data_IF_525678434770
#
_entry.id   IF_525678434770
#
_cell.length_a   1.000
_cell.length_b   1.000
_cell.length_c   1.000
_cell.angle_alpha   90.00
_cell.angle_beta   90.00
_cell.angle_gamma   90.00
#
_symmetry.space_group_name_H-M   'P 1'
#
loop_
_entity.id
_entity.type
_entity.pdbx_description
1 polymer ?
#
# COMPACT_ATOMS: atom_id res chain seq x y z
N UNK A 1 9.93 -19.62 7.89
CA UNK A 1 9.97 -18.40 8.45
C UNK A 1 10.21 -17.11 7.13
N UNK A 2 11.28 -17.63 6.98
CA UNK A 2 12.01 -17.03 5.20
C UNK A 2 11.25 -17.30 3.86
N UNK A 3 11.18 -18.63 3.74
CA UNK A 3 10.80 -19.04 2.38
C UNK A 3 9.24 -18.92 2.34
N UNK A 4 8.28 -19.33 3.58
CA UNK A 4 7.03 -18.56 3.64
C UNK A 4 6.79 -17.15 3.30
N UNK A 5 7.40 -16.02 4.09
CA UNK A 5 7.35 -14.59 3.44
C UNK A 5 7.68 -14.10 2.57
N UNK A 6 8.87 -14.95 2.08
CA UNK A 6 9.57 -14.80 0.15
C UNK A 6 8.49 -15.63 -0.44
N UNK A 7 7.79 -16.83 0.02
CA UNK A 7 6.11 -17.25 -1.07
C UNK A 7 4.79 -16.06 -0.88
N UNK A 8 5.19 -15.19 -0.22
CA UNK A 8 3.54 -13.88 0.29
C UNK A 8 3.01 -14.68 1.34
N UNK A 9 3.13 -15.84 1.87
CA UNK A 9 2.32 -16.72 2.85
C UNK A 9 2.69 -15.79 4.17
N UNK A 10 1.33 -15.41 4.95
CA UNK A 10 1.90 -14.47 6.28
C UNK A 10 1.25 -14.93 7.35
N UNK A 11 1.13 -16.28 7.29
CA UNK A 11 0.87 -16.81 8.90
C UNK A 11 1.20 -18.66 8.35
N UNK A 12 2.17 -18.40 9.46
CA UNK A 12 3.42 -19.54 9.56
C UNK A 12 2.66 -20.40 11.33
N UNK A 13 2.35 -21.88 10.69
CA UNK A 13 2.30 -22.27 12.19
C UNK A 13 3.10 -23.81 12.70
N UNK A 14 3.03 -23.48 13.85
CA UNK A 14 4.45 -24.83 14.71
C UNK A 14 3.89 -24.95 16.05
N UNK A 15 4.53 -26.22 16.75
CA UNK A 15 4.26 -27.05 18.23
C UNK A 15 4.83 -25.32 18.73
N UNK A 16 5.57 -25.29 18.73
CA UNK A 16 6.11 -24.32 19.90
C UNK A 16 7.46 -23.49 19.26
N UNK A 17 7.84 -22.47 19.49
CA UNK A 17 9.22 -21.79 18.94
C UNK A 17 10.10 -22.19 19.89
N UNK A 18 11.72 -22.00 19.05
CA UNK A 18 12.78 -21.92 20.11
C UNK A 18 12.91 -20.58 20.85
N UNK A 19 13.76 -20.27 21.86
CA UNK A 19 14.00 -19.46 22.37
C UNK A 19 15.38 -19.20 23.52
N UNK A 20 15.65 -18.79 24.53
CA UNK A 20 16.72 -19.05 24.83
C UNK A 20 16.54 -19.46 25.94
N UNK A 21 17.64 -20.63 25.70
CA UNK A 21 18.08 -21.75 26.82
C UNK A 21 18.16 -21.57 28.05
N UNK A 22 17.83 -22.33 29.20
CA UNK A 22 18.05 -22.18 30.31
C UNK A 22 19.50 -21.84 30.51
N UNK A 23 19.80 -20.87 31.43
CA UNK A 23 21.39 -20.45 31.41
C UNK A 23 21.80 -19.99 30.45
N UNK A 24 21.06 -19.34 29.49
CA UNK A 24 21.63 -18.34 28.07
C UNK A 24 22.26 -17.06 28.46
N UNK A 25 21.72 -16.88 29.94
CA UNK A 25 22.73 -15.51 30.02
C UNK A 25 24.25 -15.69 30.35
N UNK A 26 25.20 -17.24 30.14
CA UNK A 26 26.53 -17.09 30.39
C UNK A 26 26.82 -18.34 29.33
N UNK A 27 25.82 -19.31 28.71
CA UNK A 27 25.99 -20.06 27.56
C UNK A 27 25.77 -19.08 26.89
N UNK A 28 24.80 -18.12 26.21
CA UNK A 28 24.96 -17.83 24.99
C UNK A 28 23.86 -19.08 23.65
N UNK A 29 23.45 -19.98 24.45
CA UNK A 29 22.40 -20.81 23.39
C UNK A 29 21.29 -20.36 23.24
N UNK A 30 21.32 -19.04 22.04
CA UNK A 30 19.93 -18.52 22.00
C UNK A 30 19.36 -19.57 20.51
N UNK A 31 18.40 -19.22 20.56
CA UNK A 31 18.12 -20.26 19.09
C UNK A 31 18.06 -19.21 17.65
N UNK A 32 18.37 -19.16 16.44
CA UNK A 32 18.23 -18.41 15.83
C UNK A 32 16.44 -18.17 15.81
N UNK A 33 15.58 -18.74 15.75
CA UNK A 33 14.25 -18.39 15.85
C UNK A 33 13.97 -17.03 16.10
N UNK A 34 14.20 -16.46 17.25
CA UNK A 34 14.00 -15.40 18.04
C UNK A 34 14.58 -14.26 16.80
N UNK A 35 15.96 -14.33 16.62
CA UNK A 35 16.63 -13.06 16.18
C UNK A 35 15.69 -13.27 14.14
N UNK A 36 15.05 -14.28 13.89
CA UNK A 36 14.12 -14.35 12.19
C UNK A 36 13.30 -14.03 12.64
N UNK A 37 12.67 -14.04 13.77
CA UNK A 37 11.02 -13.46 13.97
C UNK A 37 11.34 -11.61 14.50
N UNK A 38 12.71 -11.19 14.83
CA UNK A 38 13.07 -10.18 14.88
C UNK A 38 13.48 -9.20 13.20
N UNK A 39 13.43 -9.74 11.95
CA UNK A 39 13.77 -9.10 10.78
C UNK A 39 12.72 -9.65 9.92
N UNK A 40 11.92 -11.09 10.22
CA UNK A 40 10.86 -11.18 9.13
C UNK A 40 9.84 -10.87 9.00
N UNK A 41 8.65 -10.09 8.64
CA UNK A 41 7.24 -9.63 8.90
C UNK A 41 6.64 -10.86 8.59
N UNK A 42 6.20 -12.15 9.46
CA UNK A 42 5.11 -13.11 9.62
C UNK A 42 4.56 -13.46 10.89
N UNK A 43 3.63 -13.67 10.84
CA UNK A 43 3.05 -14.21 12.05
C UNK A 43 3.17 -15.62 12.17
N UNK A 44 3.79 -15.89 13.25
CA UNK A 44 4.00 -17.24 14.45
C UNK A 44 3.31 -17.36 14.72
N UNK A 45 2.27 -18.62 15.21
CA UNK A 45 1.31 -19.51 15.40
C UNK A 45 2.15 -20.89 16.61
N UNK A 46 1.93 -20.53 17.56
CA UNK A 46 2.68 -21.99 18.43
C UNK A 46 1.91 -21.83 19.85
N UNK A 47 1.84 -22.40 20.52
CA UNK A 47 2.06 -22.81 21.98
C UNK A 47 2.89 -22.32 22.72
N UNK A 48 3.51 -20.79 22.36
CA UNK A 48 4.54 -20.17 23.17
C UNK A 48 6.09 -20.89 23.11
N UNK A 49 6.84 -21.30 23.96
CA UNK A 49 7.83 -21.56 23.60
C UNK A 49 8.36 -22.56 24.30
N UNK A 50 8.89 -23.62 23.47
CA UNK A 50 9.53 -24.98 23.82
C UNK A 50 9.31 -25.12 25.20
N UNK A 51 8.92 -26.00 26.44
CA UNK A 51 9.21 -25.64 27.65
C UNK A 51 10.29 -26.02 28.59
N UNK A 52 11.81 -26.82 27.73
CA UNK A 52 12.44 -27.11 27.86
C UNK A 52 13.66 -25.29 28.11
N UNK A 53 12.80 -24.67 27.55
CA UNK A 53 13.51 -23.46 27.21
C UNK A 53 13.09 -22.74 28.44
N UNK A 54 13.64 -20.94 28.10
CA UNK A 54 13.36 -20.05 29.56
C UNK A 54 12.66 -19.15 28.73
N UNK A 55 11.32 -18.73 29.27
CA UNK A 55 10.36 -18.05 28.88
C UNK A 55 10.35 -16.81 29.11
N UNK A 56 10.35 -16.08 30.45
CA UNK A 56 11.07 -14.89 30.43
C UNK A 56 12.19 -14.12 29.59
N UNK A 57 13.23 -14.63 29.69
CA UNK A 57 14.59 -14.18 28.61
C UNK A 57 14.04 -14.74 27.50
N UNK A 58 13.38 -15.26 26.98
CA UNK A 58 12.85 -15.59 25.65
C UNK A 58 12.22 -14.00 25.26
N UNK A 59 10.90 -13.84 25.65
CA UNK A 59 10.10 -12.53 25.75
C UNK A 59 11.29 -11.29 26.03
N UNK A 60 11.88 -11.46 27.07
CA UNK A 60 12.81 -9.86 26.62
C UNK A 60 13.78 -9.87 25.26
N UNK A 61 14.45 -11.01 25.05
CA UNK A 61 14.85 -11.02 23.96
C UNK A 61 13.85 -10.81 22.76
N UNK A 62 12.72 -11.46 22.40
CA UNK A 62 11.34 -10.62 21.34
C UNK A 62 11.32 -9.47 22.02
N UNK A 63 11.09 -8.79 22.88
CA UNK A 63 11.15 -7.48 23.27
C UNK A 63 11.53 -6.17 22.60
N UNK A 64 13.34 -6.72 22.79
CA UNK A 64 14.57 -6.25 22.63
C UNK A 64 14.45 -6.18 20.57
N UNK A 65 13.86 -7.08 19.82
CA UNK A 65 14.23 -7.32 18.57
C UNK A 65 12.73 -6.48 18.23
N UNK A 66 12.00 -5.90 18.89
CA UNK A 66 10.65 -5.13 18.39
C UNK A 66 9.72 -6.28 17.75
N UNK A 67 9.65 -7.36 18.21
CA UNK A 67 8.55 -8.69 17.89
C UNK A 67 7.05 -8.27 18.53
N UNK A 68 6.31 -8.41 17.90
CA UNK A 68 5.16 -8.28 18.99
C UNK A 68 4.40 -9.53 19.37
N UNK A 69 4.28 -9.62 20.49
CA UNK A 69 4.17 -11.08 21.61
C UNK A 69 2.64 -10.44 21.92
N UNK A 70 1.85 -12.05 21.55
CA UNK A 70 0.33 -11.70 21.86
C UNK A 70 -0.05 -13.49 22.39
N UNK A 71 -0.86 -13.14 23.72
CA UNK A 71 -1.38 -14.27 23.50
C UNK A 71 -3.02 -14.64 23.04
N UNK A 72 -3.37 -15.35 22.60
CA UNK A 72 -4.86 -16.46 21.81
C UNK A 72 -5.49 -16.63 23.07
N UNK A 73 -6.53 -16.11 23.73
CA UNK A 73 -7.85 -16.13 24.28
C UNK A 73 -7.91 -14.66 25.68
N UNK A 74 -8.60 -15.52 26.35
CA UNK A 74 -9.33 -14.22 27.02
C UNK A 74 -8.11 -13.42 28.75
N UNK A 75 -7.06 -13.74 28.37
CA UNK A 75 -5.91 -13.64 29.46
C UNK A 75 -4.70 -13.19 28.60
N UNK A 76 -3.39 -12.30 29.35
CA UNK A 76 -2.76 -12.32 28.99
C UNK A 76 -1.67 -13.25 29.44
N UNK A 77 -1.75 -14.08 30.14
CA UNK A 77 -0.98 -14.98 30.54
C UNK A 77 -0.11 -15.98 29.51
N UNK A 78 1.05 -15.55 29.38
CA UNK A 78 2.08 -16.80 28.10
C UNK A 78 1.65 -18.13 28.63
N UNK A 79 1.69 -19.17 27.58
CA UNK A 79 1.37 -20.61 27.31
C UNK A 79 3.15 -20.70 27.78
N UNK A 80 2.91 -22.32 28.64
CA UNK A 80 4.03 -22.99 28.28
C UNK A 80 4.22 -24.21 27.77
N UNK A 81 4.10 -24.18 26.88
CA UNK A 81 3.98 -25.12 25.46
C UNK A 81 3.18 -25.95 26.27
N UNK A 82 3.32 -27.24 26.82
CA UNK A 82 2.09 -28.21 27.69
C UNK A 82 1.36 -27.54 28.61
N UNK A 83 1.74 -26.26 29.27
CA UNK A 83 0.74 -25.25 30.22
C UNK A 83 -0.08 -24.44 30.01
N UNK A 84 -1.24 -24.42 30.28
CA UNK A 84 -1.73 -23.09 29.52
C UNK A 84 -1.38 -21.54 30.18
N UNK A 85 -0.52 -22.10 31.61
CA UNK A 85 0.23 -20.99 32.30
C UNK A 85 1.57 -20.94 32.50
N UNK A 86 1.98 -19.86 32.72
CA UNK A 86 3.90 -19.80 32.92
C UNK A 86 4.22 -19.05 33.73
N UNK A 87 3.67 -18.50 34.45
CA UNK A 87 3.88 -17.61 35.36
C UNK A 87 4.31 -15.81 34.99
N UNK A 88 4.19 -15.77 33.16
CA UNK A 88 4.85 -15.11 32.36
C UNK A 88 3.04 -14.38 31.81
N UNK A 89 3.81 -13.24 31.43
CA UNK A 89 2.51 -12.34 29.90
C UNK A 89 3.04 -11.64 29.45
N UNK A 90 2.25 -11.91 28.09
CA UNK A 90 2.29 -11.17 26.47
C UNK A 90 2.46 -9.77 26.58
N UNK A 91 2.22 -8.80 26.31
CA UNK A 91 2.32 -7.46 26.22
C UNK A 91 0.47 -7.11 25.63
N UNK A 92 0.21 -8.30 24.91
CA UNK A 92 -0.76 -7.84 24.27
C UNK A 92 -1.97 -9.37 24.49
N UNK A 93 -3.34 -9.18 24.45
CA UNK A 93 -3.87 -10.08 24.37
C UNK A 93 -4.59 -10.03 22.92
N UNK A 94 -5.02 -11.23 22.41
CA UNK A 94 -6.65 -11.29 21.19
C UNK A 94 -7.02 -12.28 21.28
N UNK A 95 -9.03 -12.15 21.29
CA UNK A 95 -9.90 -12.79 21.45
C UNK A 95 -10.05 -13.84 20.73
N UNK A 96 -10.25 -13.89 19.54
CA UNK A 96 -10.85 -14.49 18.37
C UNK A 96 -9.71 -14.56 16.87
N UNK A 97 -9.91 -15.45 16.21
CA UNK A 97 -9.31 -14.59 14.79
C UNK A 97 -9.25 -13.66 14.58
N UNK A 98 -10.65 -12.84 14.61
CA UNK A 98 -10.61 -11.85 13.38
C UNK A 98 -9.96 -10.83 14.20
N UNK A 99 -9.80 -10.44 15.28
CA UNK A 99 -9.17 -10.06 16.33
C UNK A 99 -7.63 -10.16 15.82
N UNK A 100 -6.86 -10.87 15.89
CA UNK A 100 -5.77 -11.80 15.63
C UNK A 100 -5.39 -11.34 13.95
N UNK A 101 -6.36 -11.53 13.22
CA UNK A 101 -6.26 -10.84 11.91
C UNK A 101 -6.08 -9.54 11.56
N UNK A 102 -6.69 -8.58 12.50
CA UNK A 102 -6.53 -7.30 12.34
C UNK A 102 -5.35 -7.13 12.92
N UNK A 103 -4.62 -7.37 14.02
CA UNK A 103 -3.23 -7.32 14.99
C UNK A 103 -2.15 -7.47 13.67
N UNK A 104 -2.29 -8.56 13.04
CA UNK A 104 -1.37 -9.15 11.93
C UNK A 104 -1.23 -7.67 10.61
N UNK A 105 -2.69 -7.68 9.92
CA UNK A 105 -3.11 -6.61 8.90
C UNK A 105 -2.34 -5.45 9.26
N UNK A 106 -2.42 -4.69 10.65
CA UNK A 106 -2.38 -3.58 11.07
C UNK A 106 -0.08 -3.66 11.45
N UNK A 107 -0.11 -4.85 11.91
CA UNK A 107 2.02 -4.59 11.42
C UNK A 107 2.09 -4.63 10.36
N UNK A 108 1.44 -5.45 9.14
CA UNK A 108 2.14 -5.42 7.85
C UNK A 108 1.84 -4.05 7.28
N UNK A 109 0.69 -3.20 7.94
CA UNK A 109 0.05 -2.06 7.20
C UNK A 109 1.36 -0.72 7.66
N UNK A 110 1.70 -1.06 8.73
CA UNK A 110 2.64 0.19 9.04
C UNK A 110 4.03 -0.43 8.57
N UNK A 111 4.16 -1.13 7.92
CA UNK A 111 5.55 -1.36 7.33
C UNK A 111 6.52 -2.01 8.29
N UNK A 112 6.54 -2.35 9.56
CA UNK A 112 7.44 -3.04 10.23
C UNK A 112 8.11 -4.16 9.75
N UNK A 113 9.48 -4.37 10.33
CA UNK A 113 10.22 -5.04 9.43
C UNK A 113 10.58 -6.58 10.69
N UNK A 114 9.88 -6.75 11.82
CA UNK A 114 9.65 -7.52 12.03
C UNK A 114 8.46 -8.36 12.66
N UNK A 115 8.43 -9.62 13.25
CA UNK A 115 7.01 -10.95 12.78
C UNK A 115 6.01 -10.47 14.25
N UNK A 116 5.26 -11.35 14.26
CA UNK A 116 4.61 -11.19 15.19
C UNK A 116 4.22 -12.74 15.78
N UNK A 117 4.60 -13.18 17.42
CA UNK A 117 3.93 -13.92 18.04
C UNK A 117 2.87 -14.42 18.97
N UNK A 118 1.82 -15.30 17.82
CA UNK A 118 0.71 -15.27 18.64
C UNK A 118 0.82 -16.67 19.36
N UNK A 119 0.40 -17.05 20.81
CA UNK A 119 0.66 -17.84 21.35
C UNK A 119 -0.29 -18.03 22.10
N UNK A 120 -0.39 -19.48 21.38
CA UNK A 120 -1.93 -20.25 21.85
C UNK A 120 -2.08 -21.25 22.98
N UNK A 121 -2.48 -20.89 24.09
CA UNK A 121 -2.76 -22.10 25.06
C UNK A 121 -3.26 -23.62 24.55
N UNK A 122 -2.31 -24.71 25.34
CA UNK A 122 -3.23 -25.89 24.79
C UNK A 122 -4.58 -26.16 24.93
N UNK A 123 -5.24 -26.95 24.17
CA UNK A 123 -6.66 -26.88 24.74
C UNK A 123 -7.07 -27.61 26.09
N UNK A 124 -8.19 -26.80 27.35
CA UNK A 124 -8.38 -27.03 27.99
C UNK A 124 -8.73 -28.69 28.42
N UNK A 125 -9.33 -29.22 27.57
CA UNK A 125 -9.03 -30.89 28.04
C UNK A 125 -7.87 -31.74 28.04
N UNK A 126 -6.81 -31.02 28.09
CA UNK A 126 -5.09 -31.40 27.76
C UNK A 126 -4.54 -30.28 28.90
N UNK A 127 -5.34 -29.47 29.59
CA UNK A 127 -4.35 -28.75 30.07
C UNK A 127 -4.05 -29.24 31.61
N UNK A 128 -5.10 -30.12 32.37
CA UNK A 128 -4.27 -30.97 33.63
C UNK A 128 -3.09 -31.34 33.46
N UNK A 129 -3.12 -32.45 32.30
CA UNK A 129 -2.38 -33.35 32.44
C UNK A 129 -0.97 -32.85 31.59
N UNK A 130 -1.15 -31.42 31.14
CA UNK A 130 -0.22 -30.36 30.95
C UNK A 130 0.71 -29.73 31.69
N UNK A 131 -0.21 -29.61 32.47
CA UNK A 131 0.76 -29.58 33.97
C UNK A 131 1.92 -30.28 34.48
N UNK A 132 0.91 -31.23 34.84
CA UNK A 132 2.28 -32.52 35.12
C UNK A 132 3.27 -32.35 34.22
N UNK A 133 2.91 -32.47 33.29
CA UNK A 133 4.14 -32.71 32.18
C UNK A 133 5.16 -31.61 32.26
N UNK A 134 4.31 -30.01 32.70
CA UNK A 134 5.53 -29.39 32.86
C UNK A 134 5.89 -29.43 34.24
N UNK A 135 5.45 -29.42 34.93
CA UNK A 135 6.19 -30.16 36.29
C UNK A 135 7.53 -31.14 36.25
N UNK A 136 6.99 -32.06 35.67
CA UNK A 136 7.66 -33.16 34.77
C UNK A 136 9.05 -32.79 33.93
N UNK A 137 9.03 -31.32 33.13
CA UNK A 137 10.07 -31.07 32.49
C UNK A 137 11.20 -30.09 32.98
N UNK A 138 9.80 -29.49 33.95
CA UNK A 138 11.11 -28.84 34.88
C UNK A 138 12.25 -29.52 36.05
N UNK A 139 11.36 -30.85 36.52
CA UNK A 139 12.58 -31.39 37.06
C UNK A 139 13.38 -32.28 36.35
N UNK A 140 13.18 -32.41 35.14
CA UNK A 140 14.00 -33.37 34.10
C UNK A 140 15.89 -31.86 33.82
N UNK A 141 14.76 -30.94 33.91
CA UNK A 141 15.59 -29.95 33.35
C UNK A 141 16.95 -29.30 34.94
N UNK A 142 16.06 -29.46 35.83
CA UNK A 142 17.12 -29.11 36.96
C UNK A 142 17.90 -30.80 37.34
N UNK A 143 17.40 -31.46 36.98
CA UNK A 143 18.50 -32.64 37.29
C UNK A 143 19.45 -33.29 36.08
N UNK A 144 19.24 -31.89 34.76
CA UNK A 144 20.51 -32.08 33.72
C UNK A 144 21.38 -31.02 34.23
N UNK A 145 20.66 -29.99 35.13
CA UNK A 145 21.56 -28.79 35.39
C UNK A 145 22.88 -29.49 36.75
N UNK A 146 22.59 -30.22 37.50
CA UNK A 146 22.80 -31.32 38.51
C UNK A 146 24.24 -31.81 37.74
N UNK A 147 24.19 -32.79 36.44
CA UNK A 147 24.74 -33.72 36.19
C UNK A 147 25.99 -33.25 35.35
N UNK A 148 27.21 -32.58 35.61
CA UNK A 148 28.86 -32.19 34.96
C UNK A 148 28.44 -33.00 33.62
N UNK A 149 28.27 -34.14 33.71
CA UNK A 149 27.85 -35.01 32.03
C UNK A 149 27.00 -34.91 31.19
N UNK A 150 26.18 -33.99 31.42
CA UNK A 150 25.04 -33.60 30.56
C UNK A 150 25.22 -32.09 29.83
N UNK A 151 25.92 -31.75 28.99
CA UNK A 151 26.19 -30.56 28.43
C UNK A 151 25.96 -30.67 26.63
N UNK A 152 25.64 -29.28 26.44
CA UNK A 152 25.46 -28.99 25.06
C UNK A 152 24.04 -30.17 24.25
N UNK A 153 24.50 -30.77 23.46
CA UNK A 153 23.69 -31.96 22.20
C UNK A 153 22.84 -32.40 23.23
N UNK A 154 23.85 -33.20 23.96
CA UNK A 154 23.08 -33.66 24.78
C UNK A 154 21.79 -33.78 25.91
N UNK A 155 22.08 -32.30 26.49
CA UNK A 155 20.96 -32.37 27.00
C UNK A 155 19.70 -32.39 26.87
N UNK A 156 18.88 -31.82 25.44
CA UNK A 156 17.58 -32.09 24.54
C UNK A 156 16.92 -33.94 24.71
N UNK A 157 18.32 -34.63 24.59
CA UNK A 157 17.85 -36.12 24.59
C UNK A 157 17.36 -36.66 25.71
N UNK A 158 18.23 -36.28 27.01
CA UNK A 158 18.20 -36.05 28.48
C UNK A 158 16.81 -36.07 28.40
N UNK A 159 16.36 -34.69 28.35
CA UNK A 159 15.40 -33.84 29.15
C UNK A 159 13.87 -34.90 28.33
N UNK A 160 14.21 -35.05 27.05
CA UNK A 160 12.69 -35.93 26.21
C UNK A 160 13.22 -37.24 26.85
N UNK A 161 13.88 -37.77 27.31
CA UNK A 161 13.91 -39.46 27.79
C UNK A 161 13.43 -39.18 29.38
N UNK A 162 13.86 -38.55 29.81
CA UNK A 162 13.27 -38.34 31.51
C UNK A 162 11.94 -37.39 31.25
N UNK A 163 11.57 -37.00 30.44
CA UNK A 163 10.02 -36.68 30.43
C UNK A 163 9.07 -37.42 30.02
N UNK A 164 9.77 -38.28 28.88
CA UNK A 164 8.92 -39.75 28.20
C UNK A 164 8.30 -40.73 29.66
N UNK A 165 9.91 -41.04 30.58
CA UNK A 165 9.54 -41.62 32.07
C UNK A 165 9.32 -41.41 32.58
N UNK A 166 8.62 -40.11 33.14
CA UNK A 166 7.78 -39.05 33.71
C UNK A 166 6.15 -39.20 33.39
N UNK A 167 6.40 -39.01 32.34
CA UNK A 167 5.02 -39.09 31.45
C UNK A 167 3.85 -40.03 31.22
N UNK A 168 4.78 -41.20 31.41
CA UNK A 168 4.07 -42.53 30.77
C UNK A 168 3.61 -42.27 29.11
N UNK A 169 4.16 -41.72 27.95
CA UNK A 169 3.60 -40.91 27.13
C UNK A 169 2.86 -40.59 27.03
N UNK A 170 1.73 -38.92 27.75
CA UNK A 170 0.89 -38.59 28.20
C UNK A 170 1.50 -37.16 27.36
N UNK A 171 3.23 -37.60 27.21
CA UNK A 171 3.76 -35.82 26.79
C UNK A 171 3.63 -35.47 25.20
N UNK A 172 3.68 -37.00 24.60
CA UNK A 172 3.51 -37.40 22.89
C UNK A 172 2.23 -36.75 22.71
N UNK A 173 1.12 -37.46 23.44
CA UNK A 173 -0.36 -37.34 22.97
C UNK A 173 -1.06 -35.49 23.52
N UNK A 174 0.11 -34.64 24.71
CA UNK A 174 -0.17 -33.54 24.33
C UNK A 174 0.37 -32.75 23.57
N UNK A 175 1.51 -33.04 23.02
CA UNK A 175 2.63 -32.59 21.71
C UNK A 175 1.25 -32.51 20.57
N UNK A 176 0.72 -33.52 20.37
CA UNK A 176 0.33 -33.53 19.20
C UNK A 176 -1.33 -32.93 18.98
N UNK A 177 -1.73 -32.80 20.41
CA UNK A 177 -2.96 -31.76 20.75
C UNK A 177 -2.34 -31.07 20.59
N UNK A 178 -1.82 -30.02 20.81
CA UNK A 178 -1.59 -28.79 20.92
C UNK A 178 -1.06 -28.24 19.56
N UNK A 179 -0.61 -29.24 18.35
CA UNK A 179 0.09 -28.88 17.41
C UNK A 179 -1.45 -28.53 16.54
N UNK A 180 -2.13 -29.68 16.86
CA UNK A 180 -3.84 -29.54 15.73
C UNK A 180 -4.12 -27.92 16.32
N UNK A 181 -4.65 -28.04 17.68
CA UNK A 181 -4.99 -26.67 18.24
C UNK A 181 -4.31 -25.09 17.21
N UNK A 182 -3.47 -25.38 17.38
CA UNK A 182 -2.06 -24.20 16.65
C UNK A 182 -2.27 -24.22 14.85
N UNK A 183 -2.71 -25.67 14.37
CA UNK A 183 -2.92 -25.36 13.14
C UNK A 183 -4.60 -24.99 12.86
N UNK A 184 -5.58 -25.02 13.48
CA UNK A 184 -6.84 -24.90 13.56
C UNK A 184 -6.95 -23.82 13.50
N UNK A 185 -6.44 -22.95 14.82
CA UNK A 185 -6.21 -21.50 15.31
C UNK A 185 -5.64 -20.62 14.11
N UNK A 186 -4.32 -21.11 13.56
CA UNK A 186 -3.62 -20.40 12.45
C UNK A 186 -4.20 -20.47 11.28
N UNK A 187 -5.01 -21.50 10.83
CA UNK A 187 -5.99 -21.65 9.79
C UNK A 187 -7.13 -20.73 9.99
N UNK A 188 -7.68 -20.71 10.74
CA UNK A 188 -8.92 -19.75 11.20
C UNK A 188 -8.24 -17.89 10.83
N UNK A 189 -7.26 -17.91 11.64
CA UNK A 189 -6.49 -16.83 11.37
C UNK A 189 -6.14 -16.29 10.04
N UNK A 190 -5.91 -16.78 9.11
CA UNK A 190 -5.51 -16.80 7.78
C UNK A 190 -6.81 -16.91 7.12
N UNK A 191 -7.72 -17.27 7.18
CA UNK A 191 -9.17 -16.91 6.87
C UNK A 191 -9.53 -15.77 6.85
N UNK A 192 -9.73 -15.44 8.35
CA UNK A 192 -9.83 -14.27 8.55
C UNK A 192 -9.23 -13.29 8.23
N UNK A 193 -7.50 -13.25 7.88
CA UNK A 193 -7.15 -12.55 7.22
C UNK A 193 -7.07 -12.18 5.50
N UNK A 194 -7.83 -13.02 4.79
CA UNK A 194 -7.37 -13.78 3.93
C UNK A 194 -9.22 -12.60 3.99
N UNK A 195 -9.77 -12.39 4.44
CA UNK A 195 -11.19 -11.59 4.21
C UNK A 195 -11.32 -10.35 4.40
N UNK A 196 -10.43 -10.01 5.39
CA UNK A 196 -10.16 -8.74 5.66
C UNK A 196 -9.27 -8.38 4.10
N UNK A 197 -8.61 -8.67 3.83
CA UNK A 197 -7.46 -8.59 2.72
C UNK A 197 -8.75 -8.16 1.59
N UNK A 198 -9.52 -9.34 1.19
CA UNK A 198 -10.53 -9.07 0.77
C UNK A 198 -11.70 -8.02 0.38
N UNK A 199 -11.99 -7.50 1.68
CA UNK A 199 -12.79 -6.55 2.37
C UNK A 199 -11.98 -4.78 1.72
N UNK A 200 -11.13 -4.96 2.22
CA UNK A 200 -9.81 -3.66 1.68
C UNK A 200 -10.18 -3.84 0.20
N UNK A 201 -9.68 -5.32 -0.65
CA UNK A 201 -9.13 -4.92 -2.61
C UNK A 201 -10.94 -4.53 -2.66
N UNK A 202 -12.16 -5.36 -2.51
CA UNK A 202 -13.07 -4.83 -2.39
C UNK A 202 -13.99 -3.42 -2.58
N UNK A 203 -13.71 -2.83 -1.59
CA UNK A 203 -13.77 -1.48 -1.47
C UNK A 203 -12.37 -0.71 -2.30
N UNK A 204 -11.75 -1.22 -2.75
CA UNK A 204 -11.07 -0.73 -3.97
C UNK A 204 -10.15 -1.22 -5.17
N UNK A 205 -11.19 -2.12 -5.71
CA UNK A 205 -11.14 -1.54 -7.32
C UNK A 205 -11.58 -0.15 -7.64
N UNK A 206 -10.79 0.28 -7.77
CA UNK A 206 -10.94 1.72 -7.52
C UNK A 206 -10.95 1.79 -9.31
N UNK A 207 -11.97 1.74 -9.89
CA UNK A 207 -12.21 1.88 -11.49
C UNK A 207 -12.14 3.44 -12.00
N UNK A 208 -11.36 3.59 -12.60
CA UNK A 208 -10.65 4.93 -12.28
C UNK A 208 -10.93 5.41 -14.40
N UNK A 209 -11.39 6.37 -14.45
CA UNK A 209 -11.54 6.61 -15.59
C UNK A 209 -10.52 8.01 -15.93
N UNK A 210 -10.39 8.20 -16.61
CA UNK A 210 -8.95 9.62 -16.93
C UNK A 210 -9.54 10.26 -18.27
N UNK A 211 -10.36 11.13 -18.67
CA UNK A 211 -10.72 12.00 -19.27
C UNK A 211 -9.89 13.27 -19.90
N UNK A 212 -8.73 13.23 -21.13
CA UNK A 212 -8.06 14.29 -20.98
C UNK A 212 -7.04 14.17 -21.87
N UNK A 213 -6.38 15.05 -22.82
CA UNK A 213 -5.46 15.60 -23.82
C UNK A 213 -4.11 14.40 -23.50
N UNK A 214 -3.48 14.44 -24.92
CA UNK A 214 -2.35 13.56 -24.84
C UNK A 214 -2.05 14.38 -25.90
N UNK A 215 -0.42 14.72 -25.98
CA UNK A 215 0.51 15.46 -26.65
C UNK A 215 2.09 14.72 -26.93
N UNK A 216 2.12 15.53 -28.33
CA UNK A 216 3.94 14.77 -28.54
C UNK A 216 4.26 16.38 -28.57
N UNK A 217 5.56 16.09 -27.15
CA UNK A 217 5.80 17.63 -27.16
C UNK A 217 7.25 17.65 -27.79
N UNK A 218 7.97 18.67 -28.11
CA UNK A 218 8.61 18.97 -29.48
C UNK A 218 9.67 19.98 -28.43
N UNK A 219 11.04 19.51 -27.51
CA UNK A 219 11.53 20.91 -26.63
C UNK A 219 13.00 20.99 -27.55
N UNK A 220 12.79 22.05 -28.66
CA UNK A 220 14.01 22.93 -28.81
C UNK A 220 15.04 23.37 -28.78
N UNK A 221 16.01 23.41 -28.06
CA UNK A 221 17.32 23.63 -27.65
C UNK A 221 18.01 24.59 -27.97
N UNK A 222 17.68 26.24 -28.23
CA UNK A 222 19.23 26.38 -28.96
C UNK A 222 21.04 26.50 -28.20
N UNK A 223 21.41 26.28 -28.96
CA UNK A 223 23.09 26.87 -28.68
C UNK A 223 23.34 27.72 -28.28
N UNK A 224 22.79 29.02 -28.17
CA UNK A 224 23.74 29.96 -27.76
C UNK A 224 22.57 30.87 -26.70
N UNK A 225 23.00 31.67 -26.53
CA UNK A 225 22.45 32.36 -25.15
C UNK A 225 21.59 33.37 -25.46
N UNK A 226 20.89 33.46 -26.94
CA UNK A 226 19.79 34.10 -27.75
C UNK A 226 19.15 33.71 -28.61
N UNK A 227 18.05 33.32 -29.00
CA UNK A 227 17.67 32.79 -30.17
C UNK A 227 17.08 34.50 -31.03
N UNK A 228 17.83 33.86 -32.23
CA UNK A 228 17.66 34.71 -33.32
C UNK A 228 15.94 34.39 -34.25
N UNK A 229 14.88 35.35 -34.01
CA UNK A 229 13.77 35.52 -34.92
C UNK A 229 14.41 35.96 -36.32
N UNK A 230 13.69 34.97 -37.20
CA UNK A 230 13.44 35.28 -38.40
C UNK A 230 15.05 34.26 -39.61
N UNK A 231 15.10 33.24 -38.36
CA UNK A 231 16.85 32.79 -38.84
C UNK A 231 16.52 31.32 -38.72
N UNK A 232 17.29 30.46 -38.76
CA UNK A 232 17.73 29.02 -38.49
C UNK A 232 18.96 29.13 -37.46
N UNK A 233 18.13 29.02 -36.22
CA UNK A 233 19.44 28.64 -34.82
C UNK A 233 20.12 27.45 -34.76
N UNK A 234 21.10 27.47 -35.12
CA UNK A 234 21.77 26.29 -34.39
C UNK A 234 20.97 25.60 -32.73
N UNK A 235 21.08 24.43 -32.81
CA UNK A 235 20.19 23.58 -31.98
C UNK A 235 20.28 22.36 -31.42
N UNK A 236 19.68 21.62 -30.48
CA UNK A 236 19.12 20.16 -30.63
C UNK A 236 17.32 19.94 -30.43
N UNK A 237 16.87 19.26 -30.98
CA UNK A 237 15.28 18.50 -31.04
C UNK A 237 14.90 17.96 -29.90
N UNK A 238 14.41 17.91 -28.89
CA UNK A 238 14.34 16.37 -28.17
C UNK A 238 12.34 16.17 -28.29
N UNK A 239 12.25 15.15 -28.83
CA UNK A 239 10.81 14.87 -28.45
C UNK A 239 10.29 13.98 -27.27
N UNK A 240 9.13 14.67 -26.63
CA UNK A 240 8.81 13.66 -25.37
C UNK A 240 6.95 13.77 -25.33
N UNK A 241 6.49 12.55 -24.47
CA UNK A 241 4.73 12.71 -24.87
C UNK A 241 4.27 12.99 -23.52
N UNK A 242 3.54 13.79 -23.81
CA UNK A 242 2.83 14.76 -22.43
C UNK A 242 1.91 14.66 -22.96
N UNK A 243 0.69 15.45 -22.15
CA UNK A 243 -0.74 16.10 -22.21
C UNK A 243 -0.97 15.53 -20.36
N UNK A 244 -2.08 16.41 -20.25
CA UNK A 244 -2.22 16.19 -18.65
C UNK A 244 -2.94 14.79 -18.26
N UNK A 245 -4.18 14.90 -19.18
CA UNK A 245 -5.04 13.58 -19.11
C UNK A 245 -3.89 12.09 -19.31
N UNK A 246 -3.07 11.99 -20.10
CA UNK A 246 -2.08 11.18 -20.29
C UNK A 246 -1.25 11.17 -19.36
N UNK A 247 -0.63 12.01 -18.97
CA UNK A 247 0.50 11.99 -17.31
C UNK A 247 -0.23 11.36 -16.11
N UNK A 248 -1.83 12.24 -16.09
CA UNK A 248 -2.30 11.20 -15.27
C UNK A 248 -2.41 9.83 -14.91
N UNK A 249 -3.49 9.53 -16.04
CA UNK A 249 -3.24 8.21 -16.50
C UNK A 249 -1.76 6.95 -16.51
N UNK A 250 -0.96 7.75 -16.89
CA UNK A 250 0.09 7.27 -16.89
C UNK A 250 1.13 7.00 -15.61
N UNK A 251 0.51 7.53 -14.71
CA UNK A 251 0.88 7.42 -13.14
C UNK A 251 0.05 6.85 -12.19
N UNK A 252 -0.87 6.54 -12.61
CA UNK A 252 -2.19 5.70 -12.40
C UNK A 252 -1.62 4.34 -12.64
N UNK A 253 -1.23 4.00 -13.80
CA UNK A 253 -0.92 2.94 -14.81
C UNK A 253 0.31 2.04 -14.10
N UNK A 254 1.50 3.40 -13.89
CA UNK A 254 2.85 2.77 -13.08
C UNK A 254 2.81 2.76 -11.70
N UNK A 255 1.37 3.15 -11.17
CA UNK A 255 1.40 2.54 -9.61
C UNK A 255 0.30 1.26 -9.26
N UNK A 256 0.00 0.47 -10.76
CA UNK A 256 -0.42 -0.74 -10.60
C UNK A 256 -2.08 -0.81 -10.83
N UNK A 257 -2.42 0.83 -11.37
CA UNK A 257 -4.05 0.67 -11.56
C UNK A 257 -4.19 0.36 -12.87
N UNK A 258 -5.40 0.33 -13.60
CA UNK A 258 -5.39 0.33 -15.00
C UNK A 258 -6.92 1.35 -15.35
N UNK A 259 -6.47 2.45 -15.31
CA UNK A 259 -7.45 3.45 -15.50
C UNK A 259 -8.16 3.16 -17.15
N UNK A 260 -9.60 3.47 -17.59
CA UNK A 260 -9.79 3.85 -19.00
C UNK A 260 -9.39 5.30 -19.07
N UNK A 261 -8.50 5.55 -20.27
CA UNK A 261 -8.09 6.76 -20.57
C UNK A 261 -9.06 6.86 -21.70
N UNK A 262 -10.10 8.38 -21.84
CA UNK A 262 -10.45 8.39 -22.59
C UNK A 262 -9.75 9.84 -23.52
N UNK A 263 -9.50 9.55 -24.44
CA UNK A 263 -8.73 10.61 -25.81
C UNK A 263 -9.20 10.55 -26.59
N UNK A 264 -8.24 12.10 -27.71
CA UNK A 264 -8.22 11.60 -28.90
C UNK A 264 -6.87 11.95 -29.63
N UNK A 265 -6.57 11.28 -30.95
CA UNK A 265 -5.40 11.56 -31.90
C UNK A 265 -6.03 11.54 -32.78
N UNK A 266 -4.82 11.74 -33.77
CA UNK A 266 -4.81 11.97 -35.47
C UNK A 266 -4.41 10.66 -35.75
N UNK A 267 -5.08 10.04 -37.05
CA UNK A 267 -4.52 9.24 -37.73
C UNK A 267 -2.83 9.75 -38.92
N UNK A 268 -1.78 9.93 -37.50
CA UNK A 268 -0.44 10.42 -38.14
C UNK A 268 0.47 9.57 -37.40
N UNK A 269 1.48 9.64 -37.86
CA UNK A 269 2.78 9.50 -37.58
C UNK A 269 2.49 9.81 -36.24
N UNK A 270 2.64 10.82 -35.42
CA UNK A 270 3.00 11.17 -34.27
C UNK A 270 2.05 10.28 -32.93
N UNK A 271 0.54 10.03 -33.60
CA UNK A 271 0.35 8.99 -32.60
C UNK A 271 0.52 7.74 -32.32
N UNK A 272 0.78 6.72 -33.42
CA UNK A 272 1.41 5.40 -33.33
C UNK A 272 2.84 5.60 -32.72
N UNK A 273 3.58 6.78 -32.38
CA UNK A 273 5.30 6.89 -31.76
C UNK A 273 4.35 7.27 -30.21
N UNK A 274 3.26 7.75 -29.75
CA UNK A 274 2.77 7.64 -28.45
C UNK A 274 1.76 7.02 -28.04
N UNK A 275 1.22 6.04 -28.89
CA UNK A 275 0.41 5.01 -28.54
C UNK A 275 1.50 3.64 -28.08
N UNK A 276 2.60 3.74 -28.99
CA UNK A 276 3.53 2.87 -28.77
C UNK A 276 4.28 2.69 -27.11
N UNK A 277 4.26 4.27 -27.32
CA UNK A 277 4.55 4.91 -25.39
C UNK A 277 4.01 4.07 -24.58
N UNK A 278 2.61 4.15 -24.82
CA UNK A 278 2.00 4.05 -23.64
C UNK A 278 1.19 2.43 -24.14
N UNK A 279 1.71 1.78 -24.35
CA UNK A 279 1.56 -0.03 -24.82
C UNK A 279 1.04 -0.22 -23.11
N UNK A 280 1.08 0.45 -22.21
CA UNK A 280 1.55 -0.02 -20.78
C UNK A 280 0.13 0.27 -20.06
N UNK A 281 -0.32 1.19 -20.77
CA UNK A 281 -1.95 1.66 -20.51
C UNK A 281 -3.05 1.54 -20.60
N UNK A 282 -4.69 1.55 -20.23
CA UNK A 282 -5.30 0.89 -21.22
C UNK A 282 -6.25 2.11 -21.90
N UNK A 283 -5.78 2.04 -23.34
CA UNK A 283 -6.18 3.08 -24.47
C UNK A 283 -6.98 3.03 -25.16
N UNK A 284 -8.15 2.02 -24.64
CA UNK A 284 -9.05 1.65 -25.22
C UNK A 284 -10.29 2.45 -25.42
N UNK A 285 -10.20 3.84 -24.82
CA UNK A 285 -11.07 4.92 -25.05
C UNK A 285 -10.36 6.03 -25.89
N UNK A 286 -9.18 5.80 -26.22
CA UNK A 286 -8.44 6.67 -27.29
C UNK A 286 -8.76 6.47 -28.91
N UNK A 287 -9.49 7.68 -29.31
CA UNK A 287 -9.67 7.83 -30.26
C UNK A 287 -9.04 7.88 -31.39
N UNK A 288 -8.75 7.06 -32.67
CA UNK A 288 -7.61 7.77 -34.05
C UNK A 288 -9.09 8.53 -34.72
N UNK A 289 -8.83 9.77 -35.39
CA UNK A 289 -9.56 10.50 -36.14
C UNK A 289 -8.48 10.88 -37.66
N UNK A 290 -9.42 11.00 -38.75
CA UNK A 290 -8.46 10.66 -39.87
C UNK A 290 -8.16 12.23 -40.42
N UNK A 291 -9.03 12.76 -40.26
CA UNK A 291 -8.76 14.45 -40.92
C UNK A 291 -8.30 15.09 -39.50
N UNK A 292 -7.43 14.97 -38.60
CA UNK A 292 -7.07 15.65 -37.02
C UNK A 292 -5.79 15.63 -37.24
N UNK A 293 -5.12 16.40 -36.60
CA UNK A 293 -3.69 15.84 -36.10
C UNK A 293 -3.58 15.79 -34.68
N UNK A 294 -2.44 14.84 -34.38
CA UNK A 294 -2.18 14.79 -33.03
C UNK A 294 -1.72 15.79 -32.59
N UNK A 295 -1.78 16.10 -30.87
CA UNK A 295 -1.93 17.20 -30.36
C UNK A 295 -0.23 17.48 -30.59
N UNK A 296 -0.06 18.54 -30.66
CA UNK A 296 1.98 18.77 -30.86
C UNK A 296 2.14 19.85 -29.87
N UNK A 297 3.25 20.10 -28.86
CA UNK A 297 3.60 21.51 -28.52
C UNK A 297 5.36 21.58 -29.28
N UNK A 298 5.37 22.83 -29.46
CA UNK A 298 6.55 23.26 -29.70
C UNK A 298 7.15 24.50 -28.78
N UNK A 299 8.04 23.69 -28.04
CA UNK A 299 8.78 24.91 -27.02
C UNK A 299 10.33 24.98 -27.16
N UNK A 300 10.53 26.52 -27.63
CA UNK A 300 11.79 26.93 -28.02
C UNK A 300 12.49 27.51 -26.72
N UNK A 301 13.78 26.88 -26.26
CA UNK A 301 14.19 27.44 -25.08
C UNK A 301 15.66 27.95 -25.40
N UNK A 302 16.29 28.90 -24.70
CA UNK A 302 17.77 29.39 -24.61
C UNK A 302 18.47 28.18 -24.38
N UNK A 303 19.85 28.59 -24.74
CA UNK A 303 20.85 28.14 -23.71
C UNK A 303 20.67 27.65 -22.28
N UNK A 304 20.01 28.49 -21.78
CA UNK A 304 19.96 28.60 -20.38
C UNK A 304 18.75 28.09 -19.51
N UNK A 305 18.02 27.55 -20.64
CA UNK A 305 16.44 26.37 -20.51
C UNK A 305 15.28 27.75 -20.27
N UNK A 306 15.31 28.53 -20.54
CA UNK A 306 14.52 29.80 -20.65
C UNK A 306 13.56 29.81 -21.85
N UNK A 307 12.39 29.49 -21.84
CA UNK A 307 11.21 29.63 -22.63
C UNK A 307 11.44 31.33 -23.49
N UNK A 308 11.61 30.81 -24.53
CA UNK A 308 11.87 31.72 -25.82
C UNK A 308 10.21 31.98 -26.35
N UNK A 309 9.87 30.88 -27.30
CA UNK A 309 8.14 30.44 -27.82
C UNK A 309 7.94 28.91 -27.33
N UNK A 310 6.37 29.33 -27.42
CA UNK A 310 5.73 28.35 -27.18
C UNK A 310 5.02 28.20 -28.53
N UNK A 311 4.37 27.18 -29.26
CA UNK A 311 3.27 26.77 -30.18
C UNK A 311 2.33 25.49 -29.94
N UNK A 312 1.46 25.78 -29.74
CA UNK A 312 0.72 24.80 -29.21
C UNK A 312 -0.29 24.29 -30.47
N UNK A 313 0.20 23.45 -31.12
CA UNK A 313 -1.37 22.55 -32.15
C UNK A 313 -1.98 21.66 -31.05
N UNK A 314 -3.19 21.66 -30.39
CA UNK A 314 -3.87 21.32 -29.43
C UNK A 314 -5.29 21.04 -29.50
N UNK A 315 -6.14 21.82 -31.34
CA UNK A 315 -7.31 21.71 -31.08
C UNK A 315 -8.36 20.30 -31.16
N UNK A 316 -7.41 19.39 -31.53
CA UNK A 316 -7.98 17.82 -31.18
C UNK A 316 -8.88 17.26 -30.07
N UNK A 317 -7.98 18.49 -29.28
CA UNK A 317 -8.23 17.81 -27.68
C UNK A 317 -10.20 18.53 -27.44
N UNK A 318 -10.79 19.84 -28.42
CA UNK A 318 -11.92 19.82 -28.65
C UNK A 318 -13.19 18.56 -29.33
N UNK A 319 -12.23 17.48 -29.84
CA UNK A 319 -12.72 15.96 -30.35
C UNK A 319 -13.41 15.30 -29.21
N UNK A 320 -12.89 15.73 -27.66
CA UNK A 320 -12.95 14.86 -27.07
C UNK A 320 -14.14 15.18 -26.28
N UNK A 321 -15.78 15.03 -27.21
CA UNK A 321 -16.93 15.68 -27.13
C UNK A 321 -17.81 14.82 -25.69
N UNK A 322 -18.71 15.81 -25.51
CA UNK A 322 -20.05 14.78 -25.02
C UNK A 322 -20.37 13.49 -24.99
N UNK A 323 -20.41 13.74 -27.02
CA UNK A 323 -21.51 12.52 -27.26
C UNK A 323 -20.01 11.52 -27.64
N UNK A 324 -19.02 11.92 -27.55
CA UNK A 324 -17.70 10.82 -27.31
C UNK A 324 -17.53 10.29 -26.38
N UNK A 325 -18.10 10.81 -25.19
CA UNK A 325 -17.46 9.96 -24.13
C UNK A 325 -19.01 9.79 -23.25
N UNK A 326 -19.61 9.74 -23.94
CA UNK A 326 -20.89 9.14 -23.64
C UNK A 326 -21.19 7.81 -23.77
N UNK A 327 -20.47 7.49 -24.70
CA UNK A 327 -20.15 6.25 -25.19
C UNK A 327 -19.65 4.95 -24.10
N UNK A 328 -18.89 6.02 -22.83
CA UNK A 328 -18.46 4.91 -22.39
C UNK A 328 -19.00 5.25 -20.58
N UNK A 329 -20.34 5.44 -20.38
CA UNK A 329 -21.17 6.18 -19.65
C UNK A 329 -21.35 4.97 -18.53
N UNK A 330 -21.19 3.69 -18.72
CA UNK A 330 -21.15 2.51 -18.50
C UNK A 330 -19.85 2.47 -17.36
N UNK A 331 -18.38 2.42 -17.86
CA UNK A 331 -17.36 2.66 -17.34
C UNK A 331 -17.33 3.60 -16.13
N UNK A 332 -17.93 5.18 -16.88
CA UNK A 332 -18.13 6.39 -15.90
C UNK A 332 -19.02 6.21 -14.57
N UNK A 333 -20.24 5.03 -14.54
CA UNK A 333 -21.16 5.01 -13.68
C UNK A 333 -20.41 3.90 -12.71
N UNK A 334 -19.42 3.11 -13.27
CA UNK A 334 -18.48 1.67 -12.14
C UNK A 334 -17.44 2.82 -11.69
N UNK A 335 -16.89 3.63 -11.91
CA UNK A 335 -15.90 4.60 -11.77
C UNK A 335 -16.06 5.28 -9.97
N UNK A 336 -15.56 4.73 -9.15
CA UNK A 336 -14.79 5.23 -8.44
C UNK A 336 -14.55 6.99 -7.88
N UNK A 337 -13.61 6.96 -9.19
CA UNK A 337 -13.23 8.21 -9.54
C UNK A 337 -12.73 8.56 -10.77
N UNK A 338 -13.29 9.79 -11.01
CA UNK A 338 -13.43 10.23 -12.98
C UNK A 338 -12.38 11.89 -12.79
N UNK A 339 -11.17 11.59 -13.44
CA UNK A 339 -10.35 12.75 -13.92
C UNK A 339 -10.20 13.17 -14.74
N UNK A 340 -10.84 14.35 -14.84
CA UNK A 340 -10.78 15.80 -16.09
C UNK A 340 -9.67 16.64 -16.05
N UNK A 341 -9.38 16.49 -17.63
CA UNK A 341 -8.26 17.14 -17.54
C UNK A 341 -8.75 18.72 -18.39
N UNK A 342 -8.38 19.90 -17.83
CA UNK A 342 -8.98 21.45 -18.06
C UNK A 342 -8.70 21.11 -20.13
N UNK A 343 -8.34 20.87 -20.53
CA UNK A 343 -8.21 21.26 -21.85
C UNK A 343 -9.43 20.65 -22.81
N UNK A 344 -9.97 19.59 -21.88
CA UNK A 344 -11.43 19.45 -22.92
C UNK A 344 -12.43 20.57 -22.85
N UNK A 345 -13.24 20.42 -23.91
CA UNK A 345 -14.59 20.99 -23.45
C UNK A 345 -15.11 21.25 -22.54
N UNK A 346 -15.84 22.45 -22.58
CA UNK A 346 -16.03 22.75 -21.08
C UNK A 346 -17.47 22.20 -20.84
N UNK A 347 -18.44 21.78 -22.21
CA UNK A 347 -19.59 21.00 -22.30
C UNK A 347 -19.65 19.81 -21.74
N UNK A 348 -17.95 19.15 -22.42
CA UNK A 348 -17.78 17.94 -22.16
C UNK A 348 -17.40 17.45 -20.08
N UNK A 349 -17.00 18.29 -19.39
CA UNK A 349 -16.52 19.01 -18.11
C UNK A 349 -18.26 18.83 -17.34
N UNK A 350 -19.00 19.94 -18.02
CA UNK A 350 -20.40 19.82 -17.77
C UNK A 350 -20.86 18.32 -17.89
N UNK A 351 -21.26 17.60 -18.38
CA UNK A 351 -21.68 16.37 -18.90
C UNK A 351 -20.97 15.70 -17.84
N UNK A 352 -19.76 15.30 -17.52
CA UNK A 352 -19.44 14.82 -16.56
C UNK A 352 -19.83 14.57 -15.31
N UNK A 353 -19.57 16.43 -14.64
CA UNK A 353 -20.10 16.49 -13.61
C UNK A 353 -21.73 16.51 -13.41
N UNK A 354 -22.14 16.13 -14.55
CA UNK A 354 -23.51 16.10 -13.93
C UNK A 354 -24.13 14.56 -13.97
N UNK A 355 -23.25 13.30 -14.75
CA UNK A 355 -23.27 12.33 -14.68
C UNK A 355 -23.16 12.04 -13.00
N UNK A 356 -21.93 12.71 -12.55
CA UNK A 356 -21.28 12.16 -11.67
C UNK A 356 -21.71 12.96 -10.36
N UNK A 357 -22.49 13.78 -10.52
CA UNK A 357 -23.53 14.57 -9.22
C UNK A 357 -24.18 13.24 -9.07
N UNK A 358 -25.28 12.71 -10.01
CA UNK A 358 -26.26 12.19 -10.10
C UNK A 358 -26.04 10.43 -9.55
N UNK A 359 -24.82 9.89 -9.76
CA UNK A 359 -24.62 8.81 -9.19
C UNK A 359 -23.28 8.66 -8.07
N UNK A 360 -23.23 10.14 -7.60
CA UNK A 360 -22.39 10.05 -6.46
C UNK A 360 -20.89 9.94 -6.81
N UNK A 361 -20.38 9.96 -7.78
CA UNK A 361 -19.13 9.51 -8.00
C UNK A 361 -18.03 10.89 -7.78
N UNK A 362 -16.46 10.57 -7.16
CA UNK A 362 -15.86 11.41 -7.01
C UNK A 362 -15.14 11.91 -7.94
N UNK A 363 -15.41 13.42 -8.30
CA UNK A 363 -14.28 14.08 -9.71
C UNK A 363 -12.88 14.81 -9.51
N UNK A 364 -12.19 14.55 -10.24
CA UNK A 364 -10.65 15.43 -9.76
C UNK A 364 -10.65 15.89 -11.37
N UNK A 365 -10.39 17.71 -10.61
CA UNK A 365 -10.52 18.50 -11.76
C UNK A 365 -8.96 19.12 -11.83
N UNK A 366 -8.34 18.43 -13.07
CA UNK A 366 -6.68 19.45 -13.13
C UNK A 366 -6.82 20.73 -14.08
N UNK A 367 -6.72 21.58 -13.69
CA UNK A 367 -6.43 22.89 -14.76
C UNK A 367 -5.17 22.64 -15.26
N UNK A 368 -4.71 23.24 -16.07
CA UNK A 368 -3.64 23.28 -16.89
C UNK A 368 -2.80 24.70 -17.53
N UNK A 369 -4.04 26.05 -17.23
CA UNK A 369 -3.53 27.50 -17.27
C UNK A 369 -5.07 28.05 -16.71
N UNK A 370 -4.58 29.63 -16.18
CA UNK A 370 -5.45 30.10 -16.03
C UNK A 370 -6.90 30.44 -16.74
N UNK A 371 -7.46 30.03 -18.14
CA UNK A 371 -8.36 30.01 -18.64
C UNK A 371 -8.95 28.60 -18.82
N UNK A 372 -8.08 27.84 -18.69
CA UNK A 372 -8.75 26.46 -18.40
C UNK A 372 -9.03 26.21 -17.17
N UNK A 373 -8.83 26.64 -16.25
CA UNK A 373 -8.87 26.83 -14.48
C UNK A 373 -10.10 27.08 -14.00
N UNK A 374 -10.99 28.20 -14.96
CA UNK A 374 -12.25 28.67 -15.12
C UNK A 374 -13.27 27.47 -15.62
N UNK A 375 -12.91 26.46 -16.38
CA UNK A 375 -13.97 26.37 -17.10
C UNK A 375 -15.67 25.53 -16.08
N UNK A 376 -15.34 24.83 -15.10
CA UNK A 376 -16.02 24.15 -14.46
C UNK A 376 -16.69 25.27 -13.40
N UNK A 377 -16.35 26.18 -13.03
CA UNK A 377 -16.94 27.53 -12.54
C UNK A 377 -17.61 28.41 -13.59
N UNK A 378 -17.71 28.51 -14.81
CA UNK A 378 -18.69 29.15 -15.76
C UNK A 378 -19.99 28.48 -15.50
N UNK A 379 -20.41 27.46 -14.90
CA UNK A 379 -21.67 26.62 -14.96
C UNK A 379 -21.67 26.13 -13.56
N UNK A 380 -22.64 25.71 -13.08
CA UNK A 380 -22.78 24.83 -11.67
C UNK A 380 -21.68 23.43 -11.76
N UNK A 381 -20.99 22.93 -12.68
CA UNK A 381 -20.45 21.47 -12.88
C UNK A 381 -19.49 21.58 -11.51
N UNK A 382 -18.75 22.72 -11.13
CA UNK A 382 -17.76 22.94 -10.12
C UNK A 382 -18.41 22.61 -8.93
N UNK A 383 -19.86 22.21 -8.38
CA UNK A 383 -20.24 21.77 -7.33
C UNK A 383 -19.79 20.48 -7.31
N UNK A 384 -19.66 19.60 -8.18
CA UNK A 384 -19.98 18.14 -8.21
C UNK A 384 -18.32 17.85 -8.18
N UNK A 385 -17.58 19.09 -8.46
CA UNK A 385 -16.16 18.63 -8.36
C UNK A 385 -15.66 18.05 -6.80
N UNK A 386 -15.38 17.01 -6.56
CA UNK A 386 -14.80 16.80 -5.21
C UNK A 386 -13.12 16.68 -4.83
N UNK A 387 -12.56 17.36 -6.28
CA UNK A 387 -10.40 17.29 -5.96
C UNK A 387 -10.46 18.60 -7.08
N UNK A 388 -9.50 19.19 -6.82
CA UNK A 388 -8.58 19.96 -7.85
C UNK A 388 -7.32 20.21 -7.50
N UNK A 389 -6.36 20.40 -7.99
CA UNK A 389 -5.35 20.62 -7.62
C UNK A 389 -4.48 21.94 -8.54
N UNK A 390 -4.77 23.49 -8.07
CA UNK A 390 -4.68 24.19 -9.19
C UNK A 390 -3.41 24.71 -8.26
N UNK A 391 -2.53 25.38 -9.41
CA UNK A 391 -1.61 26.20 -8.58
C UNK A 391 -2.09 27.86 -8.17
N UNK A 392 -1.23 28.55 -7.23
CA UNK A 392 -1.57 29.71 -7.16
C UNK A 392 -2.34 30.50 -8.10
N UNK A 393 -2.08 30.67 -9.19
CA UNK A 393 -2.47 31.47 -10.17
C UNK A 393 -3.86 31.17 -10.94
N UNK A 394 -4.01 30.02 -10.96
CA UNK A 394 -5.36 29.04 -11.12
C UNK A 394 -6.28 29.12 -10.35
N UNK A 395 -5.91 28.94 -9.17
CA UNK A 395 -7.06 29.27 -8.16
C UNK A 395 -6.99 30.56 -7.85
N UNK A 396 -6.28 31.42 -7.82
CA UNK A 396 -7.06 33.25 -8.28
C UNK A 396 -8.07 33.28 -9.10
N UNK A 397 -7.63 32.50 -10.16
CA UNK A 397 -8.82 32.76 -11.45
C UNK A 397 -10.34 32.33 -11.16
N UNK A 398 -10.09 30.94 -10.71
CA UNK A 398 -11.26 30.23 -10.06
C UNK A 398 -11.68 31.10 -9.04
N UNK A 399 -11.19 31.78 -8.27
CA UNK A 399 -11.97 32.88 -7.34
C UNK A 399 -12.50 34.10 -7.93
N UNK A 400 -11.60 34.40 -8.77
CA UNK A 400 -12.22 35.78 -9.10
C UNK A 400 -13.56 35.44 -10.46
N UNK A 401 -13.73 34.13 -10.95
CA UNK A 401 -14.52 33.48 -11.67
C UNK A 401 -16.19 33.59 -10.93
N UNK A 402 -15.94 33.05 -9.54
CA UNK A 402 -17.09 32.97 -8.67
C UNK A 402 -17.28 34.11 -7.93
N UNK A 403 -16.29 35.49 -7.94
CA UNK A 403 -16.76 36.80 -7.36
C UNK A 403 -16.39 36.44 -5.74
N UNK A 404 -15.49 35.30 -5.72
CA UNK A 404 -14.99 35.43 -4.36
C UNK A 404 -13.97 36.26 -3.92
N UNK A 405 -13.82 36.98 -2.87
CA UNK A 405 -12.48 38.16 -2.49
C UNK A 405 -11.27 37.25 -2.57
N UNK A 406 -9.81 37.26 -3.52
CA UNK A 406 -9.46 37.23 -3.99
C UNK A 406 -8.05 37.64 -3.19
N UNK A 407 -6.78 36.91 -2.60
CA UNK A 407 -5.88 37.80 -1.78
C UNK A 407 -5.03 38.02 -2.68
N UNK A 408 -4.34 39.89 -2.70
CA UNK A 408 -3.25 39.83 -3.59
C UNK A 408 -1.82 39.65 -2.80
N UNK A 409 -1.34 37.94 -3.52
CA UNK A 409 -0.51 37.77 -3.05
C UNK A 409 1.03 37.96 -4.04
N UNK A 410 1.82 38.25 -3.78
CA UNK A 410 3.07 38.02 -4.76
C UNK A 410 3.97 37.15 -4.56
N UNK A 411 4.14 36.66 -5.49
CA UNK A 411 4.40 35.08 -5.52
C UNK A 411 6.36 34.68 -4.84
N UNK A 412 5.94 33.82 -4.48
CA UNK A 412 7.44 32.45 -4.09
C UNK A 412 6.90 31.21 -4.35
N UNK A 413 6.34 30.91 -4.24
CA UNK A 413 5.84 29.00 -4.29
C UNK A 413 4.53 28.49 -4.53
N UNK A 414 5.05 27.13 -5.47
CA UNK A 414 4.58 26.23 -5.75
C UNK A 414 3.55 25.60 -4.65
N UNK A 415 2.08 26.07 -4.42
CA UNK A 415 1.11 24.99 -2.91
C UNK A 415 0.01 24.37 -4.14
N UNK A 416 -0.41 23.21 -3.59
CA UNK A 416 -1.15 22.42 -3.57
C UNK A 416 -2.30 22.93 -3.14
N UNK A 417 -3.73 23.10 -3.31
CA UNK A 417 -5.41 23.38 -2.52
C UNK A 417 -5.56 21.91 -2.85
N UNK A 418 -6.90 21.62 -1.71
CA UNK A 418 -7.52 20.09 -1.35
C UNK A 418 -9.20 21.13 -1.09
N UNK A 419 -10.14 20.74 -2.16
CA UNK A 419 -11.35 21.42 -1.48
C UNK A 419 -12.16 20.70 -0.83
N UNK A 420 -12.53 21.16 0.22
CA UNK A 420 -13.52 20.62 1.19
C UNK A 420 -15.01 21.04 1.78
N UNK A 421 -16.06 20.85 1.32
CA UNK A 421 -17.11 21.19 1.96
C UNK A 421 -17.30 22.97 2.21
N UNK A 422 -16.73 23.94 1.64
CA UNK A 422 -18.03 25.06 0.88
C UNK A 422 -16.95 25.95 1.32
N UNK A 423 -15.50 25.32 1.09
CA UNK A 423 -13.55 26.00 1.84
C UNK A 423 -12.60 25.72 1.09
N UNK A 424 -11.80 27.14 0.85
CA UNK A 424 -10.41 26.26 0.12
C UNK A 424 -9.23 25.66 1.91
N UNK A 425 -8.90 24.47 1.81
CA UNK A 425 -8.14 24.03 3.02
C UNK A 425 -6.72 24.06 2.30
N UNK A 426 -5.64 24.66 2.67
CA UNK A 426 -4.01 24.84 2.78
C UNK A 426 -3.87 23.48 2.80
N UNK A 427 -2.82 22.56 2.23
CA UNK A 427 -2.51 21.70 2.33
C UNK A 427 -0.86 21.72 2.22
N UNK A 428 0.00 22.51 2.94
CA UNK A 428 1.43 22.49 2.93
C UNK A 428 2.74 21.48 2.75
N UNK A 429 2.83 20.63 1.75
CA UNK A 429 3.87 19.89 2.07
C UNK A 429 4.87 20.80 2.09
N UNK A 430 5.79 20.85 3.13
CA UNK A 430 6.74 21.55 4.02
C UNK A 430 7.72 20.04 3.24
N UNK A 431 8.41 20.48 2.44
CA UNK A 431 9.79 19.95 2.68
C UNK A 431 11.27 20.91 3.40
#
# INVERSE_FOLDING_TARGET
>A
MIAAHRAGIPVFVTGGIGGVHRDGENSLDISADLTELGRTPIAVISAGVKSILDIGRTLEFLETHGVCVATYGKSKNFPAFFSPQSGFTSSCQVDNPAEAAKLIASTLSLGLQSGVLLAVPIPEEHAAAGQQIEEAVQAAVTEARYRESITGRDVTPFILQKVNELTEGKSLQANIALIHNNARVGSQIACALQTLARRITRSAVVLQVVIGGINVDFIAKGKKKTIQFGQTNPGSVCQSFGGVGRNIADSLSRLGHRPLFISAVGADSNSDAVLNYCKHMNTSGVSRLEEQSTATYCAVITESGELSLGLGDMDIHQQITEQYVSQFEKQLLSATLVCLDGNIPASTIDYVCCVAKKHNINVWYEPTDSEKARKPFLSDAWKSLSYSSPNLGELCTMNKTLGIPTPEVKINFCCTWVFREDSFVLYTTQH
#
